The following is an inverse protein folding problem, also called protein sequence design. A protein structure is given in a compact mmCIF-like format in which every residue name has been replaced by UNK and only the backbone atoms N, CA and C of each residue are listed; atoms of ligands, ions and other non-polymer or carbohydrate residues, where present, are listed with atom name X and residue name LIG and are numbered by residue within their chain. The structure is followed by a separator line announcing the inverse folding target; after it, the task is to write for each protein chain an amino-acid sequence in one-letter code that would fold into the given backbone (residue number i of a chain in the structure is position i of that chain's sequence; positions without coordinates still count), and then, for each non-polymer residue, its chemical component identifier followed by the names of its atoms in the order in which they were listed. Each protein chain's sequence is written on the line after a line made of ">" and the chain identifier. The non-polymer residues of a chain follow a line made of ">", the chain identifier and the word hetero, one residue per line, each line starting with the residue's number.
data_IF_831826652395
#
_entry.id   IF_831826652395
#
_cell.length_a   1.000
_cell.length_b   1.000
_cell.length_c   1.000
_cell.angle_alpha   90.00
_cell.angle_beta   90.00
_cell.angle_gamma   90.00
#
_symmetry.space_group_name_H-M   'P 1'
#
loop_
_entity.id
_entity.type
_entity.pdbx_description
1 polymer ?
#
# COMPACT_ATOMS: atom_id res chain seq x y z
N UNK A 1 21.10 20.18 -7.89
CA UNK A 1 19.69 19.42 -7.61
C UNK A 1 20.07 18.30 -7.51
N UNK A 2 20.36 16.95 -6.65
CA UNK A 2 20.08 15.66 -7.24
C UNK A 2 18.84 15.32 -8.21
N UNK A 3 19.47 14.21 -8.76
CA UNK A 3 18.31 13.35 -10.03
C UNK A 3 17.43 12.59 -8.77
N UNK A 4 15.99 12.89 -8.96
CA UNK A 4 15.40 11.78 -7.92
C UNK A 4 15.37 10.39 -8.53
N UNK A 5 16.33 9.71 -8.12
CA UNK A 5 16.40 8.54 -9.03
C UNK A 5 15.28 7.38 -8.28
N UNK A 6 14.51 7.20 -9.33
CA UNK A 6 13.02 6.30 -9.14
C UNK A 6 13.84 5.05 -8.56
N UNK A 7 13.25 4.40 -7.79
CA UNK A 7 13.61 3.11 -6.96
C UNK A 7 11.84 2.22 -6.80
N UNK A 8 12.36 0.86 -7.36
CA UNK A 8 11.79 0.03 -7.02
C UNK A 8 11.72 -1.32 -6.31
N UNK A 9 10.88 -1.81 -5.91
CA UNK A 9 11.08 -2.75 -4.87
C UNK A 9 11.53 -4.51 -5.27
N UNK A 10 12.99 -5.06 -6.04
CA UNK A 10 12.98 -6.28 -6.05
C UNK A 10 12.91 -7.26 -5.95
N UNK A 11 13.68 -7.14 -4.53
CA UNK A 11 14.10 -8.41 -3.87
C UNK A 11 13.33 -8.37 -2.42
N UNK A 12 12.55 -9.72 -1.63
CA UNK A 12 12.39 -9.62 -0.40
C UNK A 12 12.60 -11.15 0.07
N UNK A 13 13.10 -11.25 1.12
CA UNK A 13 13.89 -12.19 1.99
C UNK A 13 13.20 -12.21 3.40
N UNK A 14 13.04 -13.89 3.03
CA UNK A 14 12.72 -14.11 5.30
C UNK A 14 13.44 -14.82 5.17
N UNK A 15 14.55 -14.67 6.14
CA UNK A 15 15.26 -15.70 7.57
C UNK A 15 14.53 -16.66 8.27
N UNK A 16 13.39 -14.97 8.82
CA UNK A 16 12.53 -16.21 10.01
C UNK A 16 11.44 -15.01 10.28
N UNK A 17 10.20 -15.61 9.96
CA UNK A 17 9.10 -14.99 10.57
C UNK A 17 8.35 -16.00 10.69
N UNK A 18 7.96 -16.08 12.03
CA UNK A 18 6.20 -17.35 12.29
C UNK A 18 6.75 -18.33 11.35
N UNK A 19 6.01 -18.98 10.39
CA UNK A 19 6.07 -20.06 9.66
C UNK A 19 7.10 -20.19 8.96
N UNK A 20 7.64 -18.41 8.47
CA UNK A 20 8.28 -18.34 7.45
C UNK A 20 9.47 -18.44 8.03
N UNK A 21 10.50 -19.56 7.19
CA UNK A 21 11.95 -19.53 7.25
C UNK A 21 12.76 -20.05 5.65
N UNK A 22 13.76 -18.96 5.50
CA UNK A 22 14.93 -18.89 4.56
C UNK A 22 14.08 -18.94 3.38
N UNK A 23 12.64 -17.72 3.21
CA UNK A 23 12.38 -17.40 2.32
C UNK A 23 12.46 -16.86 1.26
N UNK A 24 12.79 -16.66 0.29
CA UNK A 24 13.15 -15.45 -0.81
C UNK A 24 12.92 -15.63 -2.26
N UNK A 25 12.28 -14.67 -2.53
CA UNK A 25 11.91 -14.26 -3.85
C UNK A 25 12.06 -12.61 -5.17
N UNK A 26 12.05 -12.96 -6.26
CA UNK A 26 11.90 -11.88 -6.95
C UNK A 26 10.45 -10.60 -6.96
N UNK A 27 10.99 -10.02 -6.99
CA UNK A 27 9.12 -8.91 -7.02
C UNK A 27 9.35 -8.36 -8.67
N UNK A 28 8.33 -8.77 -9.18
CA UNK A 28 8.29 -8.24 -10.69
C UNK A 28 7.85 -6.81 -10.86
N UNK A 29 8.67 -6.76 -11.81
CA UNK A 29 8.70 -5.11 -12.34
C UNK A 29 7.08 -4.13 -12.30
N UNK A 30 6.29 -5.05 -12.61
CA UNK A 30 5.06 -4.55 -12.69
C UNK A 30 3.73 -5.21 -11.80
N UNK A 31 4.04 -6.84 -12.13
CA UNK A 31 3.01 -7.48 -11.51
C UNK A 31 3.90 -8.29 -10.52
N UNK A 32 3.64 -8.68 -9.53
CA UNK A 32 3.96 -9.57 -8.65
C UNK A 32 2.45 -10.65 -8.09
N UNK A 33 2.59 -12.08 -8.71
CA UNK A 33 1.46 -12.83 -8.07
C UNK A 33 1.69 -14.01 -7.24
N UNK A 34 1.30 -13.86 -5.77
CA UNK A 34 1.46 -14.49 -4.47
C UNK A 34 0.10 -15.72 -4.51
N UNK A 35 0.74 -16.98 -4.47
CA UNK A 35 -0.62 -18.18 -4.39
C UNK A 35 -0.08 -18.77 -3.99
N UNK A 36 -1.47 -19.84 -3.36
CA UNK A 36 -1.19 -20.73 -2.18
C UNK A 36 -2.47 -21.11 -1.42
N UNK A 37 -2.70 -22.23 -0.91
CA UNK A 37 -3.78 -22.35 -0.25
C UNK A 37 -4.06 -21.39 1.46
N UNK A 38 -5.13 -21.60 1.57
CA UNK A 38 -5.27 -20.19 2.92
C UNK A 38 -4.44 -20.67 3.95
N UNK A 39 -4.23 -20.11 5.06
CA UNK A 39 -4.03 -19.86 5.76
C UNK A 39 -2.27 -19.82 5.96
N UNK A 40 -1.95 -20.13 4.11
CA UNK A 40 0.02 -20.18 4.10
C UNK A 40 0.49 -18.76 4.99
N UNK A 41 -0.39 -17.59 5.00
CA UNK A 41 0.30 -16.43 5.69
C UNK A 41 0.72 -15.51 3.71
N UNK A 42 -0.34 -15.65 2.95
CA UNK A 42 -0.03 -15.10 1.88
C UNK A 42 -0.01 -13.39 1.91
N UNK A 43 -1.38 -13.19 3.21
CA UNK A 43 -1.50 -11.45 3.49
C UNK A 43 -0.59 -11.34 3.80
N UNK A 44 0.46 -11.86 5.29
CA UNK A 44 1.13 -11.53 5.81
C UNK A 44 2.31 -10.67 5.03
N UNK A 45 2.91 -11.55 4.12
CA UNK A 45 3.77 -11.37 3.28
C UNK A 45 3.50 -10.12 2.23
N UNK A 46 2.38 -9.81 1.79
CA UNK A 46 2.19 -8.70 1.28
C UNK A 46 2.28 -7.63 2.20
N UNK A 47 1.61 -7.54 3.38
CA UNK A 47 1.87 -6.54 4.36
C UNK A 47 3.29 -6.05 4.80
N UNK A 48 3.99 -7.28 5.11
CA UNK A 48 5.65 -7.09 4.91
C UNK A 48 6.69 -6.51 3.87
N UNK A 49 6.22 -6.57 2.44
CA UNK A 49 6.49 -6.02 1.43
C UNK A 49 6.03 -4.37 1.55
N UNK A 50 4.70 -4.61 1.82
CA UNK A 50 3.89 -2.91 1.78
C UNK A 50 4.57 -1.97 3.48
N UNK A 51 5.04 -2.73 4.02
CA UNK A 51 6.17 -1.43 5.00
C UNK A 51 7.21 -1.36 4.89
N UNK A 52 7.83 -1.85 4.22
CA UNK A 52 9.05 -1.05 3.67
C UNK A 52 9.23 0.12 2.99
N UNK A 53 8.15 0.37 1.85
CA UNK A 53 8.22 1.64 1.29
C UNK A 53 7.00 2.85 2.06
N UNK A 54 6.64 3.95 1.51
CA UNK A 54 6.03 4.53 1.98
C UNK A 54 5.84 5.85 1.96
N UNK A 55 4.97 6.89 1.77
CA UNK A 55 5.04 8.27 1.62
C UNK A 55 4.06 9.44 2.36
N UNK A 56 4.57 9.99 3.49
CA UNK A 56 3.68 10.59 4.36
C UNK A 56 2.94 11.73 4.08
N UNK A 57 2.36 11.17 2.88
CA UNK A 57 1.53 12.92 2.24
C UNK A 57 0.01 11.59 1.90
N UNK A 58 -0.95 12.49 2.12
CA UNK A 58 -2.85 12.14 2.13
C UNK A 58 -3.04 12.58 0.63
N UNK A 59 -4.11 11.52 0.58
CA UNK A 59 -4.70 11.44 -0.58
C UNK A 59 -5.78 12.16 -0.43
N UNK A 60 -6.23 12.44 -1.16
CA UNK A 60 -7.75 13.74 -1.81
C UNK A 60 -8.83 13.23 -0.85
N UNK A 61 -8.56 11.95 -0.56
CA UNK A 61 -9.50 11.16 0.38
C UNK A 61 -9.01 11.21 2.55
N UNK A 62 -7.83 11.84 2.39
CA UNK A 62 -7.55 12.04 3.84
C UNK A 62 -6.61 10.68 4.05
N UNK A 63 -6.17 9.86 3.29
CA UNK A 63 -5.48 8.45 3.82
C UNK A 63 -4.49 8.66 3.33
N UNK A 64 -3.71 8.02 4.23
CA UNK A 64 -1.67 8.33 3.77
C UNK A 64 -1.35 7.08 2.83
N UNK A 65 0.04 7.17 1.76
CA UNK A 65 0.50 6.47 1.25
C UNK A 65 1.51 5.70 2.07
N UNK A 66 1.09 5.27 3.10
CA UNK A 66 2.18 4.75 4.45
C UNK A 66 1.84 3.70 5.03
N UNK A 67 1.09 2.55 4.51
CA UNK A 67 0.43 1.69 5.51
C UNK A 67 0.98 1.42 6.71
N UNK A 68 0.48 1.30 8.04
CA UNK A 68 1.04 0.81 8.84
C UNK A 68 0.87 -0.81 9.39
N UNK A 69 1.70 -1.56 9.60
CA UNK A 69 1.55 -2.72 9.83
C UNK A 69 0.62 -3.12 10.72
N UNK A 70 0.77 -2.76 11.83
CA UNK A 70 -0.30 -2.66 13.05
C UNK A 70 -1.81 -2.54 13.47
N UNK A 71 -2.08 -1.72 11.39
CA UNK A 71 -3.08 -1.55 11.23
C UNK A 71 -3.86 -2.69 10.98
N UNK A 72 -2.97 -3.38 10.67
CA UNK A 72 -4.08 -5.00 9.86
C UNK A 72 -3.10 -6.16 10.53
N UNK A 73 -2.50 -5.82 11.41
CA UNK A 73 -1.86 -7.19 11.55
C UNK A 73 -1.31 -6.78 13.55
N UNK A 74 -1.85 -7.88 14.18
CA UNK A 74 -1.62 -7.65 15.67
C UNK A 74 0.14 -9.08 15.56
N UNK A 75 0.61 -8.31 15.69
CA UNK A 75 1.88 -9.53 16.69
C UNK A 75 1.57 -9.00 18.02
N UNK A 76 1.86 -10.53 19.02
CA UNK A 76 1.60 -10.43 20.49
C UNK A 76 3.01 -10.10 21.15
N UNK A 77 2.80 -9.44 21.85
CA UNK A 77 4.28 -9.16 22.81
C UNK A 77 4.96 -10.62 23.05
N UNK A 78 4.15 -11.34 23.68
CA UNK A 78 4.68 -13.01 23.70
C UNK A 78 5.34 -13.83 22.80
N UNK A 79 5.42 -12.75 21.37
CA UNK A 79 5.88 -13.40 20.25
C UNK A 79 7.58 -13.34 20.36
N UNK A 80 8.67 -13.63 19.93
CA UNK A 80 10.15 -13.75 19.67
C UNK A 80 10.25 -12.35 18.73
N UNK A 81 9.40 -11.06 18.30
CA UNK A 81 9.41 -10.61 17.37
C UNK A 81 10.93 -9.81 17.09
N UNK A 82 11.71 -10.07 17.93
CA UNK A 82 13.08 -9.49 17.86
C UNK A 82 13.73 -10.21 17.51
N UNK A 83 13.73 -11.78 17.32
CA UNK A 83 14.29 -12.73 16.23
C UNK A 83 13.85 -12.16 14.46
N UNK A 84 12.77 -11.86 14.29
CA UNK A 84 12.43 -11.76 13.02
C UNK A 84 13.15 -11.27 12.41
N UNK A 85 13.72 -11.25 11.29
CA UNK A 85 14.67 -11.35 10.07
C UNK A 85 13.97 -10.91 8.36
N UNK A 86 14.01 -9.66 8.30
CA UNK A 86 13.41 -10.20 6.74
C UNK A 86 13.80 -8.82 6.35
N UNK A 87 14.11 -9.06 4.54
CA UNK A 87 14.73 -7.91 3.81
C UNK A 87 14.08 -7.70 2.74
N UNK A 88 13.89 -6.27 2.12
CA UNK A 88 13.49 -5.11 1.38
C UNK A 88 14.74 -4.76 0.41
N UNK A 89 15.12 -5.10 -1.06
CA UNK A 89 15.95 -4.67 -1.66
C UNK A 89 15.47 -3.77 -2.44
N UNK A 90 16.04 -2.45 -3.01
CA UNK A 90 15.41 -1.80 -3.86
C UNK A 90 16.51 -1.62 -5.26
N UNK A 91 15.99 -1.46 -6.40
CA UNK A 91 17.12 -1.28 -7.58
C UNK A 91 16.28 0.21 -7.97
N UNK A 92 17.32 0.77 -8.85
CA UNK A 92 16.93 1.79 -9.90
C UNK A 92 16.35 1.04 -10.98
N UNK A 93 15.58 2.41 -11.91
CA UNK A 93 14.33 1.59 -12.77
C UNK A 93 15.46 0.71 -13.82
N UNK A 94 17.08 1.10 -13.87
CA UNK A 94 17.90 0.07 -15.22
C UNK A 94 17.87 -1.29 -14.53
N UNK A 95 17.99 -1.24 -13.08
CA UNK A 95 18.12 -2.69 -12.39
C UNK A 95 19.31 -2.32 -11.61
N UNK A 96 19.84 -1.57 -11.25
CA UNK A 96 21.55 -1.07 -10.69
C UNK A 96 20.87 -1.16 -9.06
N UNK A 97 21.44 -2.47 -8.16
CA UNK A 97 21.04 -1.98 -6.86
C UNK A 97 21.65 -0.57 -6.26
N UNK A 98 20.34 -0.57 -5.68
CA UNK A 98 20.20 0.63 -5.28
C UNK A 98 20.39 0.77 -2.94
N UNK A 99 19.39 -0.24 -2.60
CA UNK A 99 19.59 -0.30 -0.94
C UNK A 99 19.03 -1.41 -0.70
N UNK A 100 18.90 -1.66 0.47
CA UNK A 100 18.11 -3.16 1.12
C UNK A 100 18.05 -2.16 2.74
N UNK A 101 16.82 -2.68 3.36
CA UNK A 101 16.30 -2.34 4.22
C UNK A 101 15.52 -3.79 5.00
N UNK A 102 16.38 -3.64 6.10
CA UNK A 102 16.08 -4.73 6.83
C UNK A 102 14.43 -4.45 7.72
N UNK A 103 13.44 -5.06 7.89
CA UNK A 103 12.10 -4.59 8.66
C UNK A 103 12.24 -5.36 10.04
N UNK A 104 12.57 -4.11 10.85
CA UNK A 104 12.81 -4.64 12.32
C UNK A 104 11.84 -4.42 12.48
N UNK A 105 11.27 -5.19 13.75
CA UNK A 105 10.12 -5.52 14.43
C UNK A 105 10.29 -4.15 16.44
N UNK A 106 9.41 -3.22 16.79
CA UNK A 106 9.74 -2.48 17.81
C UNK A 106 8.74 -2.63 18.83
N UNK A 107 8.82 -3.01 20.13
CA UNK A 107 7.59 -3.00 20.69
C UNK A 107 7.35 -0.97 21.08
N UNK A 108 6.27 -0.79 20.49
CA UNK A 108 5.39 0.48 20.59
C UNK A 108 4.02 0.82 21.42
N UNK A 109 3.89 -0.49 22.41
CA UNK A 109 2.58 -0.83 22.85
C UNK A 109 1.99 0.42 23.36
N UNK A 110 3.08 1.23 24.21
CA UNK A 110 3.07 2.57 25.33
C UNK A 110 2.35 3.72 24.61
N UNK A 111 2.65 3.71 23.36
CA UNK A 111 1.51 4.64 22.54
C UNK A 111 0.50 4.44 21.69
N UNK A 112 -0.07 2.87 22.27
CA UNK A 112 -1.25 2.43 21.85
C UNK A 112 -1.00 1.70 20.16
N UNK A 113 0.36 1.54 19.73
CA UNK A 113 0.65 0.92 18.28
C UNK A 113 1.24 -0.31 18.20
N UNK A 114 1.22 -0.87 19.52
CA UNK A 114 1.75 -2.50 19.42
C UNK A 114 2.97 -3.10 19.09
N UNK A 115 3.13 -3.75 18.36
CA UNK A 115 4.57 -3.78 17.75
C UNK A 115 4.56 -3.70 16.22
N UNK A 116 5.52 -2.61 16.10
CA UNK A 116 5.55 -2.01 14.49
C UNK A 116 6.94 -2.31 13.76
N UNK A 117 6.51 -2.14 12.86
CA UNK A 117 8.09 -2.59 11.30
C UNK A 117 8.53 -1.02 11.21
N UNK A 118 9.78 -1.04 11.40
CA UNK A 118 10.69 0.03 11.32
C UNK A 118 11.91 -0.91 10.69
N UNK A 119 11.63 -0.03 9.36
CA UNK A 119 12.28 -0.34 7.88
C UNK A 119 14.09 0.35 8.64
N UNK A 120 15.16 -0.16 8.49
CA UNK A 120 16.21 0.12 8.98
C UNK A 120 17.15 -0.07 7.81
N UNK A 121 18.13 0.74 7.44
CA UNK A 121 19.19 -0.01 5.96
C UNK A 121 20.19 -0.57 6.73
N UNK A 122 20.40 -1.84 5.80
CA UNK A 122 21.46 -2.87 5.67
C UNK A 122 21.95 -2.80 4.67
N UNK A 123 23.28 -3.36 5.11
CA UNK A 123 24.27 -3.43 3.70
C UNK A 123 24.15 -5.09 3.41
N UNK A 124 23.46 -5.70 3.74
CA UNK A 124 23.53 -7.35 3.27
C UNK A 124 22.50 -7.48 1.90
N UNK A 125 22.63 -7.76 0.70
CA UNK A 125 22.50 -8.02 -0.45
C UNK A 125 23.26 -6.69 -1.37
N UNK A 126 24.05 -5.87 -0.82
CA UNK A 126 25.01 -5.03 -1.66
C UNK A 126 26.43 -5.21 -1.20
N UNK A 127 27.04 -5.55 -2.38
CA UNK A 127 28.39 -6.07 -2.40
C UNK A 127 29.38 -5.25 -1.94
N UNK A 128 30.76 -4.89 -1.27
CA UNK A 128 31.62 -4.73 -0.41
C UNK A 128 31.15 -3.13 0.14
N UNK A 129 30.28 -3.12 0.88
CA UNK A 129 29.17 -2.17 1.38
C UNK A 129 29.79 -2.09 3.13
N UNK A 130 29.84 -1.56 3.77
CA UNK A 130 29.74 -1.55 5.08
C UNK A 130 28.54 -0.61 5.39
N UNK A 131 28.01 -1.13 6.61
CA UNK A 131 26.64 -0.76 7.10
C UNK A 131 26.58 0.65 7.07
N UNK A 132 27.76 1.53 7.89
CA UNK A 132 27.71 2.96 7.75
C UNK A 132 27.84 3.41 6.50
N UNK A 133 28.35 2.81 5.00
CA UNK A 133 28.73 3.54 4.21
C UNK A 133 27.09 2.80 3.14
N UNK A 134 26.89 1.63 3.62
CA UNK A 134 25.12 1.86 3.15
C UNK A 134 24.21 3.04 3.63
N UNK A 135 24.67 3.31 4.44
CA UNK A 135 23.68 4.19 5.43
C UNK A 135 23.57 5.49 4.38
N UNK A 136 25.26 6.09 4.57
CA UNK A 136 25.56 7.34 3.51
C UNK A 136 24.81 7.26 2.43
N UNK A 137 24.80 6.35 1.70
CA UNK A 137 25.16 6.24 -0.09
C UNK A 137 23.01 5.74 0.41
N UNK A 138 22.55 5.91 1.16
CA UNK A 138 21.00 5.58 0.92
C UNK A 138 20.47 7.49 1.16
N UNK A 139 21.74 7.41 1.83
CA UNK A 139 21.05 9.25 2.43
C UNK A 139 21.37 9.99 1.66
N UNK A 140 22.41 10.17 0.58
CA UNK A 140 23.05 10.79 -0.50
C UNK A 140 22.35 11.05 -1.22
N UNK A 141 22.42 9.78 -2.13
CA UNK A 141 21.88 9.42 -3.22
C UNK A 141 20.15 9.44 -3.57
N UNK A 142 19.79 8.95 -2.50
CA UNK A 142 18.39 8.60 -2.76
C UNK A 142 17.09 9.31 -1.15
N UNK A 143 18.15 9.92 -0.68
CA UNK A 143 17.40 10.61 0.49
C UNK A 143 16.65 9.58 1.57
N UNK A 144 17.07 8.50 1.46
CA UNK A 144 16.27 7.60 2.35
C UNK A 144 17.23 7.40 4.12
N UNK A 145 16.59 8.28 5.02
CA UNK A 145 17.08 7.92 6.59
C UNK A 145 17.81 6.30 7.12
N UNK A 146 18.22 6.40 7.67
CA UNK A 146 18.71 4.61 8.78
C UNK A 146 17.82 4.19 8.52
N UNK A 147 16.46 5.00 9.41
CA UNK A 147 15.33 4.15 9.86
C UNK A 147 14.08 4.78 8.89
N UNK A 148 14.25 5.60 7.89
CA UNK A 148 13.36 5.69 7.32
C UNK A 148 12.78 4.62 5.98
N UNK A 149 11.27 4.79 5.83
CA UNK A 149 11.00 3.86 4.63
C UNK A 149 11.39 4.41 3.30
N UNK A 150 11.45 3.46 2.12
CA UNK A 150 11.89 4.15 1.14
C UNK A 150 10.66 5.00 0.68
N UNK A 151 10.74 5.90 0.14
CA UNK A 151 9.61 7.18 -0.28
C UNK A 151 9.48 6.75 -1.69
N UNK A 152 8.22 5.94 -1.24
CA UNK A 152 7.67 5.09 -2.69
C UNK A 152 5.84 5.26 -2.15
N UNK A 153 5.30 5.81 -2.59
CA UNK A 153 3.56 5.58 -2.29
C UNK A 153 3.17 4.15 -1.97
N UNK A 154 2.93 3.66 -1.18
CA UNK A 154 2.46 3.01 -1.55
C UNK A 154 0.83 2.57 -0.98
N UNK A 155 0.09 2.04 -1.07
CA UNK A 155 -1.02 1.24 -0.70
C UNK A 155 -1.24 -0.58 -0.36
N UNK A 156 -1.40 -0.39 0.63
CA UNK A 156 -2.49 -1.70 1.09
C UNK A 156 -3.74 -2.40 1.39
N UNK A 157 -3.86 -2.74 0.43
CA UNK A 157 -5.28 -3.32 0.23
C UNK A 157 -5.51 -4.17 1.20
N UNK A 158 -6.59 -4.26 2.27
CA UNK A 158 -6.51 -5.07 3.44
C UNK A 158 -7.66 -5.77 3.38
N UNK A 159 -7.73 -6.59 3.86
CA UNK A 159 -9.22 -7.75 3.81
C UNK A 159 -10.57 -7.11 4.52
N UNK A 160 -10.29 -5.91 5.09
CA UNK A 160 -11.48 -4.89 5.30
C UNK A 160 -12.16 -4.18 4.18
N UNK A 161 -11.48 -4.81 2.59
CA UNK A 161 -12.77 -4.10 1.47
C UNK A 161 -13.54 -5.08 1.05
N UNK A 162 -13.12 -6.84 1.71
CA UNK A 162 -14.12 -7.91 1.49
C UNK A 162 -15.63 -7.77 2.09
N UNK A 163 -15.91 -6.74 3.21
CA UNK A 163 -16.63 -6.79 4.47
C UNK A 163 -18.01 -6.04 3.50
N UNK A 164 -19.22 -6.59 2.99
CA UNK A 164 -19.94 -5.91 2.46
C UNK A 164 -20.57 -4.62 3.15
N UNK A 165 -20.99 -3.75 2.53
CA UNK A 165 -21.02 -2.30 2.82
C UNK A 165 -22.68 -2.57 3.76
N UNK A 166 -23.37 -3.36 2.68
CA UNK A 166 -24.68 -3.69 3.32
C UNK A 166 -25.06 -4.67 5.04
N UNK A 167 -23.66 -5.18 5.38
CA UNK A 167 -23.69 -5.57 6.55
C UNK A 167 -23.43 -4.79 8.10
N UNK A 168 -22.72 -3.73 7.22
CA UNK A 168 -22.48 -2.64 8.33
C UNK A 168 -22.71 -1.42 8.13
N UNK A 169 -23.97 -1.22 7.73
CA UNK A 169 -25.06 -0.26 7.50
C UNK A 169 -24.67 1.07 9.29
N UNK A 170 -24.22 0.56 9.90
CA UNK A 170 -24.27 1.60 11.23
C UNK A 170 -22.77 1.77 11.38
N UNK A 171 -21.81 1.93 10.55
CA UNK A 171 -20.71 1.82 10.77
C UNK A 171 -20.28 2.47 9.86
N UNK A 172 -21.22 2.45 8.60
CA UNK A 172 -20.71 2.94 7.06
C UNK A 172 -21.39 4.34 7.10
N UNK A 173 -20.18 5.27 6.63
CA UNK A 173 -20.33 6.72 6.26
C UNK A 173 -20.25 7.15 4.84
N UNK A 174 -21.53 6.96 3.91
CA UNK A 174 -21.27 7.64 2.48
C UNK A 174 -21.51 9.11 2.72
N UNK A 175 -20.56 9.78 1.64
CA UNK A 175 -21.00 11.35 1.69
C UNK A 175 -20.34 11.40 0.44
N UNK A 176 -21.28 11.98 -0.53
CA UNK A 176 -21.55 12.09 -2.35
C UNK A 176 -20.17 13.65 -2.16
N UNK A 177 -19.45 13.22 -3.15
CA UNK A 177 -18.43 14.50 -3.73
C UNK A 177 -18.91 15.43 -4.49
N UNK A 178 -19.23 16.67 -3.67
CA UNK A 178 -18.86 17.96 -4.72
C UNK A 178 -18.09 17.91 -6.23
N UNK A 179 -19.10 18.61 -7.13
CA UNK A 179 -18.65 18.57 -8.31
C UNK A 179 -17.08 19.92 -8.05
N UNK A 180 -17.29 20.76 -6.99
CA UNK A 180 -16.31 21.79 -7.21
C UNK A 180 -14.73 20.87 -6.17
N UNK A 181 -14.92 19.29 -6.13
CA UNK A 181 -14.25 18.72 -5.65
C UNK A 181 -12.72 18.83 -6.65
N UNK A 182 -11.50 18.68 -6.23
CA UNK A 182 -10.29 18.13 -7.16
C UNK A 182 -10.38 16.96 -8.02
N UNK A 183 -11.37 15.89 -7.55
CA UNK A 183 -11.72 14.53 -8.18
C UNK A 183 -12.43 14.78 -9.74
N UNK A 184 -13.14 15.66 -9.53
CA UNK A 184 -13.87 16.24 -10.63
C UNK A 184 -13.36 17.28 -11.47
N UNK A 185 -12.74 18.08 -10.89
CA UNK A 185 -11.17 19.10 -11.45
C UNK A 185 -10.24 18.02 -12.39
N UNK A 186 -10.01 16.75 -12.31
CA UNK A 186 -8.88 16.39 -12.47
C UNK A 186 -9.32 14.63 -13.18
N UNK A 187 -10.55 15.07 -13.90
CA UNK A 187 -11.23 14.05 -14.72
C UNK A 187 -11.34 12.31 -13.46
N UNK A 188 -11.12 12.52 -12.40
CA UNK A 188 -10.84 11.16 -11.68
C UNK A 188 -11.82 10.55 -11.66
N UNK A 189 -13.04 11.06 -11.81
CA UNK A 189 -14.84 10.52 -11.92
C UNK A 189 -15.00 9.65 -13.20
N UNK A 190 -14.62 10.67 -14.35
CA UNK A 190 -14.60 9.93 -15.69
C UNK A 190 -13.74 8.77 -15.37
N UNK A 191 -12.39 8.94 -15.11
CA UNK A 191 -11.30 7.92 -15.00
C UNK A 191 -12.17 6.42 -13.98
N UNK A 192 -12.64 6.71 -13.21
CA UNK A 192 -13.34 5.66 -12.63
C UNK A 192 -14.54 5.18 -13.40
N UNK A 193 -15.30 5.45 -14.16
CA UNK A 193 -16.62 5.20 -14.95
C UNK A 193 -15.64 4.44 -15.99
N UNK A 194 -14.49 4.97 -16.31
CA UNK A 194 -13.65 3.95 -17.76
C UNK A 194 -13.52 2.52 -17.05
N UNK A 195 -12.35 2.55 -16.54
CA UNK A 195 -11.83 1.67 -15.62
C UNK A 195 -13.07 0.69 -14.98
N UNK A 196 -13.85 0.70 -13.95
CA UNK A 196 -14.83 0.20 -13.55
C UNK A 196 -15.92 -0.78 -14.54
N UNK A 197 -15.84 0.06 -16.10
CA UNK A 197 -16.20 -0.17 -17.38
C UNK A 197 -15.58 -1.28 -18.34
N UNK A 198 -14.65 -1.49 -17.85
CA UNK A 198 -13.58 -2.30 -18.69
C UNK A 198 -13.57 -3.47 -18.01
N UNK A 199 -13.55 -3.77 -16.71
CA UNK A 199 -13.69 -4.70 -16.01
C UNK A 199 -15.49 -5.47 -15.92
N UNK A 200 -16.03 -4.77 -16.36
CA UNK A 200 -17.81 -4.92 -15.60
C UNK A 200 -18.62 -4.10 -16.68
N UNK A 201 -18.63 -4.45 -18.34
CA UNK A 201 -18.97 -3.30 -19.30
C UNK A 201 -20.70 -3.05 -18.96
N UNK A 202 -20.75 -1.30 -18.79
CA UNK A 202 -21.64 -0.72 -18.83
C UNK A 202 -22.54 -0.71 -17.27
N UNK A 203 -21.78 -0.85 -16.46
CA UNK A 203 -21.96 -0.99 -15.49
C UNK A 203 -22.63 0.46 -14.62
N UNK A 204 -21.68 1.43 -15.14
CA UNK A 204 -21.93 2.82 -14.28
C UNK A 204 -22.20 3.83 -15.36
N UNK A 205 -23.59 4.41 -15.11
CA UNK A 205 -24.07 5.42 -16.55
C UNK A 205 -23.57 6.56 -16.31
N UNK A 206 -23.48 7.23 -16.86
CA UNK A 206 -22.73 8.81 -17.51
C UNK A 206 -23.42 9.71 -16.50
N UNK A 207 -24.70 9.61 -15.63
CA UNK A 207 -24.70 10.53 -14.54
C UNK A 207 -24.40 9.98 -13.49
N UNK A 208 -24.32 9.01 -12.67
CA UNK A 208 -23.48 7.99 -11.56
C UNK A 208 -22.43 9.60 -10.96
N UNK A 209 -23.05 10.02 -9.72
CA UNK A 209 -21.70 10.44 -9.13
C UNK A 209 -21.07 9.76 -7.86
N UNK A 210 -19.93 10.16 -7.80
CA UNK A 210 -18.92 9.77 -7.05
C UNK A 210 -19.26 10.02 -5.47
N UNK A 211 -18.65 8.94 -4.66
CA UNK A 211 -19.25 8.83 -3.54
C UNK A 211 -18.53 8.84 -2.57
N UNK A 212 -17.69 9.22 -1.48
CA UNK A 212 -16.89 8.54 -0.74
C UNK A 212 -17.69 7.49 0.21
N UNK A 213 -16.84 6.61 0.61
CA UNK A 213 -17.22 5.92 1.29
C UNK A 213 -15.82 5.23 2.39
N UNK A 214 -16.60 5.61 3.84
CA UNK A 214 -15.95 5.24 4.99
C UNK A 214 -16.38 4.19 5.89
N UNK A 215 -15.38 3.18 6.03
CA UNK A 215 -16.00 1.73 6.47
C UNK A 215 -15.53 1.49 8.07
N UNK A 216 -14.77 2.96 8.39
CA UNK A 216 -14.68 3.06 10.06
C UNK A 216 -13.16 3.23 10.25
N UNK A 217 -13.00 2.99 11.46
CA UNK A 217 -11.45 3.92 11.71
C UNK A 217 -10.18 3.49 11.05
N UNK A 218 -10.39 1.62 11.33
CA UNK A 218 -8.96 1.12 10.84
C UNK A 218 -9.36 0.67 8.87
N UNK A 219 -10.48 1.13 7.83
CA UNK A 219 -10.01 1.05 6.63
C UNK A 219 -9.94 2.31 6.22
N UNK A 220 -9.05 2.02 4.75
CA UNK A 220 -8.62 3.36 3.81
C UNK A 220 -10.57 3.44 3.38
N UNK A 221 -10.44 5.30 3.62
CA UNK A 221 -11.70 5.49 2.58
C UNK A 221 -11.50 5.37 1.21
N UNK A 222 -12.52 5.14 0.88
CA UNK A 222 -12.83 4.78 -0.81
C UNK A 222 -13.87 5.38 -1.68
N UNK A 223 -13.52 5.19 -3.39
CA UNK A 223 -14.16 6.19 -4.26
C UNK A 223 -15.34 5.18 -4.16
N UNK A 224 -16.41 5.29 -4.59
CA UNK A 224 -17.65 4.36 -5.16
C UNK A 224 -18.59 5.22 -5.64
N UNK A 225 -19.28 4.59 -7.27
CA UNK A 225 -20.59 4.99 -7.64
C UNK A 225 -21.57 4.33 -7.63
N UNK A 226 -22.75 4.49 -8.18
CA UNK A 226 -24.08 3.52 -7.98
C UNK A 226 -24.07 3.24 -9.23
N UNK A 227 -24.28 1.52 -9.49
CA UNK A 227 -23.85 0.55 -10.49
C UNK A 227 -25.56 -0.29 -11.05
N UNK A 228 -25.63 0.52 -12.20
CA UNK A 228 -27.08 -0.29 -12.73
C UNK A 228 -28.08 0.38 -11.61
N UNK A 229 -28.31 1.57 -11.26
CA UNK A 229 -29.30 1.78 -10.22
C UNK A 229 -29.05 0.80 -8.99
N UNK A 230 -28.58 0.43 -8.82
CA UNK A 230 -28.00 0.21 -6.95
C UNK A 230 -27.37 0.81 -6.37
N UNK A 231 -28.14 1.18 -5.89
CA UNK A 231 -27.45 2.48 -4.63
C UNK A 231 -25.82 1.42 -4.15
N UNK A 232 -24.63 2.60 -3.40
CA UNK A 232 -23.99 1.92 -3.44
C UNK A 232 -23.52 1.06 -2.14
N UNK A 233 -24.86 1.03 -0.92
CA UNK A 233 -25.30 0.64 -0.17
C UNK A 233 -25.87 -0.91 0.02
N UNK A 234 -26.26 -1.07 -1.45
CA UNK A 234 -26.86 -2.48 -1.87
C UNK A 234 -25.84 -3.02 -2.79
N UNK A 235 -24.67 -2.81 -3.07
CA UNK A 235 -23.60 -3.36 -3.99
C UNK A 235 -23.21 -4.67 -3.80
N UNK A 236 -23.32 -5.67 -4.02
CA UNK A 236 -22.36 -7.25 -4.00
C UNK A 236 -21.24 -7.04 -3.36
N UNK A 237 -20.25 -7.88 -3.11
CA UNK A 237 -19.20 -8.14 -2.38
C UNK A 237 -18.43 -7.89 -3.25
N UNK A 238 -18.43 -8.29 -4.46
CA UNK A 238 -17.69 -8.56 -6.12
C UNK A 238 -17.37 -6.58 -6.62
N UNK A 239 -18.96 -5.99 -6.57
CA UNK A 239 -18.43 -5.30 -7.04
C UNK A 239 -18.03 -3.98 -6.03
N UNK A 240 -18.51 -4.10 -5.05
CA UNK A 240 -17.75 -3.00 -3.81
C UNK A 240 -16.27 -3.50 -3.61
N UNK A 241 -15.63 -4.71 -3.65
CA UNK A 241 -14.61 -5.21 -4.00
C UNK A 241 -13.03 -4.20 -4.62
N UNK A 242 -14.15 -4.20 -6.19
CA UNK A 242 -13.60 -3.54 -7.71
C UNK A 242 -13.84 -1.99 -7.18
N UNK A 243 -14.95 -1.62 -6.68
CA UNK A 243 -14.92 -0.15 -6.31
C UNK A 243 -13.89 0.28 -5.11
N UNK A 244 -12.98 -0.64 -4.32
CA UNK A 244 -11.95 -0.28 -3.44
C UNK A 244 -10.81 -0.48 -4.43
N UNK A 245 -10.53 -1.52 -5.59
CA UNK A 245 -9.80 -1.56 -6.20
C UNK A 245 -9.72 -0.31 -7.24
N UNK A 246 -10.31 -0.30 -7.63
CA UNK A 246 -10.66 1.39 -8.89
C UNK A 246 -10.47 2.75 -7.81
N UNK A 247 -10.81 2.47 -6.50
CA UNK A 247 -10.61 4.00 -5.95
C UNK A 247 -9.47 4.04 -5.47
N UNK A 248 -8.41 2.96 -5.26
CA UNK A 248 -6.84 3.23 -5.19
C UNK A 248 -6.22 3.24 -6.10
N UNK A 249 -6.51 2.57 -7.42
CA UNK A 249 -5.89 3.35 -8.48
C UNK A 249 -6.75 4.62 -9.05
N UNK A 250 -7.61 4.95 -8.45
CA UNK A 250 -7.68 6.57 -8.42
C UNK A 250 -6.57 7.27 -7.41
N UNK A 251 -6.64 7.29 -6.30
CA UNK A 251 -5.66 7.71 -6.05
C UNK A 251 -3.98 7.68 -6.15
N UNK A 252 -3.67 6.60 -7.01
CA UNK A 252 -2.34 6.96 -7.94
C UNK A 252 -2.30 8.02 -8.90
N UNK A 253 -3.67 7.41 -9.52
CA UNK A 253 -3.68 8.38 -10.42
C UNK A 253 -4.16 9.81 -10.23
N UNK A 254 -4.26 10.24 -9.26
CA UNK A 254 -4.27 11.68 -8.97
C UNK A 254 -3.03 12.07 -8.21
N UNK A 255 -2.55 10.70 -7.74
CA UNK A 255 -0.68 11.30 -7.20
C UNK A 255 0.03 11.68 -8.54
N UNK A 256 0.02 11.06 -9.56
CA UNK A 256 0.88 10.79 -10.43
C UNK A 256 0.53 12.06 -11.70
N UNK A 257 -0.01 12.74 -11.23
CA UNK A 257 -0.13 14.42 -11.51
C UNK A 257 0.19 15.42 -11.13
N UNK A 258 0.86 14.70 -9.63
CA UNK A 258 2.68 15.61 -9.25
C UNK A 258 3.63 15.80 -9.77
N UNK A 259 4.44 16.61 -9.77
CA UNK A 259 5.45 16.70 -10.35
C UNK A 259 6.71 15.94 -9.58
N UNK A 260 6.55 15.70 -8.82
CA UNK A 260 7.40 14.53 -7.76
C UNK A 260 7.01 13.23 -7.94
N UNK A 261 6.27 12.63 -8.62
CA UNK A 261 5.80 10.93 -8.63
C UNK A 261 6.85 10.71 -9.53
N UNK A 262 7.30 9.24 -8.66
CA UNK A 262 8.14 8.61 -9.45
C UNK A 262 7.43 6.82 -9.35
N UNK A 263 6.39 6.60 -9.13
CA UNK A 263 5.86 5.30 -8.94
C UNK A 263 5.49 5.30 -7.85
N UNK A 264 4.27 4.30 -7.70
CA UNK A 264 3.51 3.40 -6.43
C UNK A 264 3.56 2.11 -6.26
N UNK A 265 3.24 1.87 -5.14
CA UNK A 265 3.24 0.21 -4.93
C UNK A 265 1.99 -0.11 -4.21
N UNK A 266 1.52 -0.91 -4.88
CA UNK A 266 0.03 -1.92 -4.39
C UNK A 266 -0.12 -2.99 -3.97
N UNK A 267 -0.58 -3.12 -3.01
CA UNK A 267 -0.33 -4.45 -2.39
C UNK A 267 -1.99 -4.84 -2.07
#
# INVERSE_FOLDING_TARGET
>A
MGVNKKLRPEHFSVEYFRNFKEVSFELGRKITVISGQNGVGKSNLLSLIASGSGLNKKSVLGSNFQPEFYEFFNVDEDEDFESYKLYLTYVEDDGTPALTKRLSFKDDTKTGRGIRIIPRTSNIYIDNCTLKQAEINAKNEYDVGGAARVKIPTIYLSLSRLYPLGERKDTVKITEIRKKNAFYQRKADEKYKEWYNVVIPNSIKSEAVLSKVEKGACARASLHMDINNTPTLSQSIGQDNLGNIISALIDIYMLSMDDEYNGALLC
#
